data_IF_382005141522
#
_entry.id   IF_382005141522
#
_cell.length_a   1.000
_cell.length_b   1.000
_cell.length_c   1.000
_cell.angle_alpha   90.00
_cell.angle_beta   90.00
_cell.angle_gamma   90.00
#
_symmetry.space_group_name_H-M   'P 1'
#
loop_
_entity.id
_entity.type
_entity.pdbx_description
1 polymer ?
#
# COMPACT_ATOMS: atom_id res chain seq x y z
N UNK A 1 11.66 4.10 1.60
CA UNK A 1 10.95 3.06 1.13
C UNK A 1 10.96 2.37 2.36
N UNK A 2 9.55 1.73 2.82
CA UNK A 2 9.20 0.82 3.96
C UNK A 2 9.89 -0.23 4.00
N UNK A 3 10.59 -0.97 4.77
CA UNK A 3 10.99 -2.31 4.77
C UNK A 3 11.06 -2.96 6.38
N UNK A 4 11.59 -4.49 6.09
CA UNK A 4 11.54 -5.01 7.23
C UNK A 4 12.91 -4.42 7.99
N UNK A 5 14.19 -3.59 7.53
CA UNK A 5 14.98 -3.39 7.80
C UNK A 5 15.06 -1.94 9.21
N UNK A 6 13.78 -1.07 8.89
CA UNK A 6 13.20 -0.11 9.67
C UNK A 6 13.40 -0.24 10.93
N UNK A 7 13.38 0.73 11.65
CA UNK A 7 13.15 0.68 13.55
C UNK A 7 12.53 1.89 13.50
N UNK A 8 12.09 1.69 15.29
CA UNK A 8 11.03 2.57 15.71
C UNK A 8 9.74 2.80 15.00
N UNK A 9 8.96 4.17 14.52
CA UNK A 9 7.56 3.88 14.48
C UNK A 9 7.64 3.50 12.86
N UNK A 10 8.53 3.70 11.77
CA UNK A 10 8.80 2.65 10.82
C UNK A 10 8.56 1.40 10.55
N UNK A 11 9.16 0.79 11.68
CA UNK A 11 9.27 -0.67 11.69
C UNK A 11 7.89 -0.59 12.20
N UNK A 12 7.08 0.34 13.59
CA UNK A 12 6.16 -0.40 13.47
C UNK A 12 4.54 -0.29 12.58
N UNK A 13 4.74 0.96 11.57
CA UNK A 13 4.12 1.04 10.40
C UNK A 13 4.26 -0.31 9.63
N UNK A 14 5.33 -0.81 9.16
CA UNK A 14 5.84 -1.59 8.30
C UNK A 14 4.64 -2.85 8.40
N UNK A 15 4.85 -3.40 10.13
CA UNK A 15 4.55 -4.66 10.55
C UNK A 15 2.94 -4.49 10.40
N UNK A 16 2.43 -3.52 11.22
CA UNK A 16 0.92 -3.37 10.79
C UNK A 16 0.61 -3.32 9.35
N UNK A 17 1.17 -2.55 8.27
CA UNK A 17 1.17 -2.90 7.07
C UNK A 17 0.80 -4.55 6.33
N UNK A 18 1.67 -5.09 6.76
CA UNK A 18 2.24 -6.71 7.05
C UNK A 18 0.77 -7.29 7.46
N UNK A 19 0.23 -7.19 8.61
CA UNK A 19 -0.78 -7.72 9.74
C UNK A 19 -2.28 -7.32 8.87
N UNK A 20 -2.26 -5.99 8.49
CA UNK A 20 -3.58 -5.61 7.26
C UNK A 20 -3.39 -7.04 6.03
N UNK A 21 -2.47 -6.78 5.42
CA UNK A 21 -2.07 -7.52 4.31
C UNK A 21 -2.65 -9.11 4.75
N UNK A 22 -2.28 -9.69 5.54
CA UNK A 22 -2.35 -11.21 6.47
C UNK A 22 -3.83 -11.04 6.72
N UNK A 23 -4.32 -10.26 7.29
CA UNK A 23 -5.50 -10.37 8.36
C UNK A 23 -7.02 -9.64 7.38
N UNK A 24 -6.42 -8.86 5.98
CA UNK A 24 -7.83 -8.26 5.94
C UNK A 24 -7.72 -8.76 4.00
N UNK A 25 -6.41 -8.20 3.57
CA UNK A 25 -6.00 -8.09 1.75
C UNK A 25 -6.07 -9.96 1.21
N UNK A 26 -5.25 -11.12 2.10
CA UNK A 26 -5.59 -11.89 1.44
C UNK A 26 -6.55 -12.60 1.96
N UNK A 27 -7.46 -12.77 2.76
CA UNK A 27 -8.68 -13.91 2.91
C UNK A 27 -9.61 -12.69 2.27
N UNK A 28 -9.23 -11.73 1.14
CA UNK A 28 -10.47 -11.27 0.84
C UNK A 28 -11.31 -11.88 -0.41
N UNK A 29 -12.11 -12.59 -0.26
CA UNK A 29 -12.44 -13.35 -2.20
C UNK A 29 -12.47 -12.21 -2.92
N UNK A 30 -13.15 -11.13 -3.11
CA UNK A 30 -13.00 -10.45 -3.93
C UNK A 30 -11.78 -9.28 -4.98
N UNK A 31 -11.00 -8.99 -3.88
CA UNK A 31 -9.69 -8.87 -4.22
C UNK A 31 -8.93 -9.74 -4.64
N UNK A 32 -8.89 -10.91 -4.23
CA UNK A 32 -8.24 -12.87 -4.95
C UNK A 32 -9.02 -12.44 -5.91
N UNK A 33 -10.40 -12.63 -6.45
CA UNK A 33 -10.65 -13.03 -7.70
C UNK A 33 -10.66 -11.96 -8.91
N UNK A 34 -10.10 -10.30 -8.56
CA UNK A 34 -9.72 -8.95 -9.14
C UNK A 34 -8.41 -9.33 -9.83
N UNK A 35 -7.24 -10.64 -8.63
CA UNK A 35 -5.84 -10.14 -9.19
C UNK A 35 -5.70 -11.11 -10.35
N UNK A 36 -6.94 -12.30 -10.51
CA UNK A 36 -6.15 -13.32 -11.50
C UNK A 36 -7.01 -13.07 -12.75
N UNK A 37 -7.67 -12.31 -13.45
CA UNK A 37 -7.51 -11.64 -14.47
C UNK A 37 -6.82 -11.09 -14.79
N UNK A 38 -6.74 -10.21 -14.84
CA UNK A 38 -4.86 -8.88 -14.94
C UNK A 38 -4.24 -10.27 -15.80
N UNK A 39 -3.23 -10.85 -14.58
CA UNK A 39 -2.45 -12.24 -15.02
C UNK A 39 -2.69 -12.86 -16.22
N UNK A 40 -4.00 -13.67 -16.29
CA UNK A 40 -4.31 -14.41 -17.81
C UNK A 40 -3.94 -13.57 -18.76
N UNK A 41 -4.58 -11.53 -18.84
CA UNK A 41 -4.74 -11.01 -19.87
C UNK A 41 -3.45 -10.72 -20.47
N UNK A 42 -2.39 -10.58 -19.29
CA UNK A 42 -1.21 -9.99 -19.61
C UNK A 42 -0.26 -10.73 -20.76
N UNK A 43 -0.51 -12.55 -20.04
CA UNK A 43 0.39 -13.87 -20.87
C UNK A 43 -1.05 -13.64 -21.96
N UNK A 44 -1.83 -13.56 -22.62
CA UNK A 44 -2.70 -13.70 -23.80
C UNK A 44 -1.73 -12.40 -24.76
N UNK A 45 -2.00 -11.56 -23.71
CA UNK A 45 -1.24 -9.89 -24.86
C UNK A 45 0.02 -10.17 -25.19
N UNK A 46 1.06 -10.70 -24.34
CA UNK A 46 2.58 -11.22 -24.35
C UNK A 46 2.38 -12.10 -25.83
N UNK A 47 2.29 -13.07 -25.32
CA UNK A 47 2.19 -14.15 -27.04
C UNK A 47 1.48 -13.75 -28.20
N UNK A 48 0.92 -12.37 -27.85
CA UNK A 48 0.64 -12.03 -29.68
C UNK A 48 1.47 -10.83 -29.75
N UNK A 49 2.00 -10.20 -29.13
CA UNK A 49 3.55 -9.23 -29.33
C UNK A 49 4.19 -9.74 -29.97
N UNK A 50 4.93 -8.74 -31.06
CA UNK A 50 6.88 -8.80 -31.44
C UNK A 50 7.79 -8.83 -29.89
N UNK A 51 8.35 -9.48 -30.00
CA UNK A 51 9.44 -9.21 -29.01
C UNK A 51 10.02 -8.31 -28.72
N UNK A 52 9.66 -6.71 -29.58
CA UNK A 52 10.29 -5.44 -28.92
C UNK A 52 9.11 -5.30 -28.05
N UNK A 53 7.75 -5.06 -29.08
CA UNK A 53 6.19 -4.93 -28.23
C UNK A 53 6.41 -5.20 -27.17
N UNK A 54 6.53 -6.18 -26.89
CA UNK A 54 6.94 -7.08 -25.58
C UNK A 54 7.62 -6.30 -24.71
N UNK A 55 8.61 -5.47 -24.95
CA UNK A 55 9.64 -5.40 -24.14
C UNK A 55 8.84 -3.85 -23.56
N UNK A 56 8.78 -3.26 -24.66
CA UNK A 56 7.90 -2.24 -24.41
C UNK A 56 6.78 -1.98 -23.14
N UNK A 57 5.84 -2.86 -23.49
CA UNK A 57 4.96 -3.25 -22.56
C UNK A 57 5.47 -3.88 -21.23
N UNK A 58 6.41 -4.46 -21.34
CA UNK A 58 7.52 -4.59 -19.64
C UNK A 58 7.54 -3.31 -19.31
N UNK A 59 8.81 -2.52 -20.03
CA UNK A 59 9.04 -1.39 -19.61
C UNK A 59 7.68 -0.30 -18.97
N UNK A 60 6.62 -0.22 -19.62
CA UNK A 60 5.08 0.32 -19.15
C UNK A 60 4.91 0.02 -17.90
N UNK A 61 4.88 -1.50 -18.03
CA UNK A 61 4.04 -1.89 -16.47
C UNK A 61 4.93 -1.42 -15.65
N UNK A 62 6.18 -2.00 -15.53
CA UNK A 62 7.35 -1.49 -14.51
C UNK A 62 7.21 -0.45 -13.93
N UNK A 63 7.08 0.87 -15.00
CA UNK A 63 7.26 2.51 -14.33
C UNK A 63 6.00 2.74 -14.17
N UNK A 64 4.87 2.15 -14.80
CA UNK A 64 3.52 1.89 -14.37
C UNK A 64 3.06 1.71 -12.71
N UNK A 65 3.44 0.59 -12.78
CA UNK A 65 3.59 -0.08 -10.84
C UNK A 65 4.71 0.65 -9.76
N UNK A 66 5.48 1.27 -10.20
CA UNK A 66 6.02 1.67 -9.87
C UNK A 66 5.84 3.61 -9.12
N UNK A 67 4.86 4.01 -10.01
CA UNK A 67 3.99 5.29 -10.08
C UNK A 67 2.80 5.19 -8.73
N UNK A 68 2.10 3.92 -9.44
CA UNK A 68 1.20 3.73 -8.67
C UNK A 68 1.72 3.15 -6.92
N UNK A 69 2.92 2.51 -6.91
CA UNK A 69 3.15 1.86 -5.38
C UNK A 69 3.68 3.59 -5.35
N UNK A 70 4.07 4.50 -5.52
CA UNK A 70 4.35 5.97 -4.60
C UNK A 70 3.48 6.35 -4.40
N UNK A 71 2.21 6.80 -5.75
CA UNK A 71 0.92 7.37 -5.15
C UNK A 71 0.68 6.21 -3.62
N UNK A 72 -0.03 5.00 -3.49
CA UNK A 72 -0.62 4.61 -2.47
C UNK A 72 0.47 4.08 -1.26
N UNK A 73 1.56 4.85 -1.45
CA UNK A 73 2.18 5.18 -0.19
C UNK A 73 2.40 6.78 0.51
N UNK A 74 2.07 7.48 -0.46
CA UNK A 74 1.39 8.84 -0.19
C UNK A 74 0.28 8.87 0.09
N UNK A 75 -0.51 8.16 -0.39
CA UNK A 75 -2.62 8.23 -0.14
C UNK A 75 -2.08 7.58 1.53
N UNK A 76 -1.10 6.46 1.94
CA UNK A 76 -1.45 5.58 3.35
C UNK A 76 -0.99 6.63 4.45
N UNK A 77 0.30 7.32 3.50
CA UNK A 77 1.18 8.30 4.76
C UNK A 77 0.23 9.60 5.14
N UNK A 78 -0.22 9.93 4.30
CA UNK A 78 -1.40 10.99 4.78
C UNK A 78 -2.34 10.45 5.71
N UNK A 79 -3.19 9.43 5.19
CA UNK A 79 -4.19 8.84 5.89
C UNK A 79 -3.79 8.67 7.98
N UNK A 80 -2.38 8.15 8.08
CA UNK A 80 -1.62 7.78 8.71
C UNK A 80 -1.54 9.03 9.61
N UNK A 81 -1.18 10.00 9.34
CA UNK A 81 -1.32 11.59 10.13
C UNK A 81 -2.73 12.21 10.18
N UNK A 82 -3.29 12.03 9.35
CA UNK A 82 -4.93 12.18 9.84
C UNK A 82 -5.39 11.03 11.03
N UNK A 83 -5.04 10.24 10.68
CA UNK A 83 -5.45 9.47 12.09
C UNK A 83 -5.12 9.33 13.15
N UNK A 84 -3.67 9.88 13.27
CA UNK A 84 -3.04 10.22 14.25
C UNK A 84 -3.12 11.76 15.06
N UNK A 85 -3.77 12.81 14.33
CA UNK A 85 -3.60 13.86 14.60
C UNK A 85 -5.46 13.83 15.05
N UNK A 86 -6.47 13.08 14.39
CA UNK A 86 -7.61 12.74 14.78
C UNK A 86 -7.96 12.21 16.52
N UNK A 87 -7.23 11.29 16.78
CA UNK A 87 -6.55 10.39 17.54
C UNK A 87 -5.95 11.33 18.97
N UNK A 88 -4.96 12.10 18.63
CA UNK A 88 -4.78 13.85 19.21
C UNK A 88 -5.77 14.33 19.97
N UNK A 89 -6.56 14.80 18.91
CA UNK A 89 -7.28 15.74 18.77
C UNK A 89 -8.72 14.92 20.20
N UNK A 90 -9.37 13.62 19.91
CA UNK A 90 -10.60 13.07 20.60
C UNK A 90 -9.50 13.30 22.23
N UNK A 91 -8.15 12.86 22.06
CA UNK A 91 -7.75 12.61 23.50
C UNK A 91 -7.30 14.16 24.22
N UNK A 92 -7.59 15.00 23.50
CA UNK A 92 -7.16 16.41 24.60
C UNK A 92 -8.58 17.40 24.70
N UNK A 93 -9.81 16.39 24.04
CA UNK A 93 -11.13 16.78 23.93
C UNK A 93 -11.65 15.82 25.15
N UNK A 94 -11.79 14.49 25.58
CA UNK A 94 -11.83 13.94 26.41
C UNK A 94 -11.07 14.18 27.84
N UNK A 95 -9.67 14.55 27.43
CA UNK A 95 -8.74 14.40 29.14
C UNK A 95 -8.19 15.78 29.07
N UNK A 96 -8.87 16.89 28.63
CA UNK A 96 -8.05 17.91 28.89
C UNK A 96 -6.68 18.16 28.65
N UNK A 97 -5.96 19.35 27.93
CA UNK A 97 -4.39 19.65 27.55
C UNK A 97 -3.21 18.96 28.51
N UNK A 98 -3.58 19.44 29.81
CA UNK A 98 -2.98 19.29 30.70
C UNK A 98 -2.21 17.77 30.99
N UNK A 99 -3.42 16.55 30.73
CA UNK A 99 -3.07 15.48 31.13
C UNK A 99 -2.57 14.23 30.04
N UNK A 100 -2.59 14.85 28.47
CA UNK A 100 -1.54 14.33 27.82
C UNK A 100 0.07 14.29 27.34
N UNK A 101 0.41 12.84 28.36
CA UNK A 101 1.85 12.87 28.05
C UNK A 101 2.33 12.44 27.11
N UNK A 102 2.91 13.44 26.32
CA UNK A 102 3.65 12.85 25.46
C UNK A 102 5.13 11.97 25.61
#
# INVERSE_FOLDING_TARGET
MLDYHCTGIQKFIFDRLCQIDEEIVDPDPEYKKLGERPEELLKQVAAKLSPEDNELLKEYDEVWFEQVLRREELTYSQGLMDGMLLGYWVAMVGNGMEKIKV
#
